data_IF_745930837548
#
_entry.id   IF_745930837548
#
_cell.length_a   1.000
_cell.length_b   1.000
_cell.length_c   1.000
_cell.angle_alpha   90.00
_cell.angle_beta   90.00
_cell.angle_gamma   90.00
#
_symmetry.space_group_name_H-M   'P 1'
#
loop_
_entity.id
_entity.type
_entity.pdbx_description
1 polymer ?
#
# COMPACT_ATOMS: atom_id res chain seq x y z
N UNK A 1 -57.14 -6.06 10.92
CA UNK A 1 -56.80 -4.94 9.88
C UNK A 1 -56.90 -3.73 10.23
N UNK A 2 -57.84 -3.42 11.92
CA UNK A 2 -57.28 -1.67 11.74
C UNK A 2 -56.48 -1.76 12.30
N UNK A 3 -54.84 -2.37 13.57
CA UNK A 3 -54.04 -2.19 13.65
C UNK A 3 -52.99 -2.03 12.35
N UNK A 4 -53.17 -2.48 10.90
CA UNK A 4 -52.54 -2.40 9.83
C UNK A 4 -52.71 -1.28 8.93
N UNK A 5 -53.91 -0.87 9.09
CA UNK A 5 -54.46 0.55 8.42
C UNK A 5 -53.95 1.80 9.65
N UNK A 6 -53.61 1.99 10.89
CA UNK A 6 -53.06 2.54 11.38
C UNK A 6 -51.78 2.65 11.10
N UNK A 7 -50.88 1.39 11.20
CA UNK A 7 -49.74 1.36 10.91
C UNK A 7 -49.33 1.91 9.45
N UNK A 8 -49.97 1.94 8.89
CA UNK A 8 -49.93 2.24 7.02
C UNK A 8 -49.92 3.95 7.17
N UNK A 9 -50.77 4.52 7.96
CA UNK A 9 -50.92 5.57 8.11
C UNK A 9 -49.81 6.51 9.02
N UNK A 10 -49.38 6.00 10.06
CA UNK A 10 -48.09 5.89 10.59
C UNK A 10 -46.54 6.49 9.42
N UNK A 11 -47.02 5.24 8.68
CA UNK A 11 -45.81 4.92 7.54
C UNK A 11 -45.68 6.27 6.39
N UNK A 12 -46.68 6.64 6.48
CA UNK A 12 -47.31 7.83 5.19
C UNK A 12 -46.91 9.23 5.86
N UNK A 13 -47.25 9.34 7.08
CA UNK A 13 -46.47 10.40 7.67
C UNK A 13 -45.31 10.34 7.73
N UNK A 14 -44.68 9.11 8.58
CA UNK A 14 -43.24 9.28 8.54
C UNK A 14 -42.45 9.65 7.14
N UNK A 15 -43.24 9.19 6.08
CA UNK A 15 -42.33 8.94 4.85
C UNK A 15 -42.41 10.57 4.22
N UNK A 16 -43.78 11.04 4.83
CA UNK A 16 -43.89 12.69 4.48
C UNK A 16 -43.39 13.70 5.01
N UNK A 17 -43.15 13.84 5.90
CA UNK A 17 -42.02 13.89 7.40
C UNK A 17 -40.65 14.09 6.89
N UNK A 18 -40.54 12.68 6.19
CA UNK A 18 -38.80 12.53 5.37
C UNK A 18 -38.32 12.95 4.20
N UNK A 19 -39.53 12.96 3.38
CA UNK A 19 -39.42 13.63 2.29
C UNK A 19 -39.17 15.39 2.16
N UNK A 20 -39.69 15.83 3.46
CA UNK A 20 -39.88 17.19 3.41
C UNK A 20 -38.49 17.71 3.61
N UNK A 21 -37.76 16.80 4.70
CA UNK A 21 -36.45 17.11 5.43
C UNK A 21 -35.56 16.79 4.59
N UNK A 22 -35.65 16.01 3.61
CA UNK A 22 -34.76 16.05 2.95
C UNK A 22 -33.81 16.34 1.93
N UNK A 23 -34.31 18.04 1.56
CA UNK A 23 -33.77 18.85 1.06
C UNK A 23 -32.64 19.58 1.88
N UNK A 24 -33.38 19.74 3.45
CA UNK A 24 -32.85 20.35 4.88
C UNK A 24 -31.54 19.44 4.96
N UNK A 25 -31.98 18.73 4.99
CA UNK A 25 -30.23 17.44 5.14
C UNK A 25 -29.56 16.95 4.38
N UNK A 26 -29.93 17.31 3.21
CA UNK A 26 -28.61 17.45 1.90
C UNK A 26 -27.79 18.40 2.04
N UNK A 27 -28.59 19.83 2.16
CA UNK A 27 -27.94 20.85 2.30
C UNK A 27 -27.00 21.01 3.36
N UNK A 28 -27.04 20.43 4.79
CA UNK A 28 -26.43 20.55 5.94
C UNK A 28 -25.18 19.42 5.75
N UNK A 29 -25.28 18.48 4.89
CA UNK A 29 -24.48 17.47 4.61
C UNK A 29 -23.51 18.11 3.95
N UNK A 30 -23.74 18.96 2.29
CA UNK A 30 -22.79 19.27 1.57
C UNK A 30 -22.11 20.35 2.30
N UNK A 31 -22.75 21.30 3.31
CA UNK A 31 -22.00 22.18 3.93
C UNK A 31 -21.18 22.55 4.65
N UNK A 32 -21.58 21.12 5.69
CA UNK A 32 -20.00 20.47 6.38
C UNK A 32 -18.77 19.40 5.76
N UNK A 33 -19.41 18.68 4.43
CA UNK A 33 -18.29 18.30 3.19
C UNK A 33 -17.76 19.54 3.08
N UNK A 34 -18.29 20.78 2.56
CA UNK A 34 -17.54 21.69 1.63
C UNK A 34 -16.61 22.45 3.13
N UNK A 35 -16.94 22.74 4.28
CA UNK A 35 -15.91 22.80 5.20
C UNK A 35 -14.96 22.16 5.93
N UNK A 36 -15.39 20.50 5.99
CA UNK A 36 -14.06 19.48 5.87
C UNK A 36 -13.02 19.59 4.70
N UNK A 37 -13.72 19.84 3.79
CA UNK A 37 -12.61 20.16 2.55
C UNK A 37 -12.12 21.10 2.85
N UNK A 38 -12.21 22.07 3.24
CA UNK A 38 -11.11 23.48 3.02
C UNK A 38 -10.42 23.26 4.48
N UNK A 39 -10.97 22.67 5.53
CA UNK A 39 -10.57 23.29 6.76
C UNK A 39 -9.59 21.90 7.62
N UNK A 40 -10.14 21.00 6.87
CA UNK A 40 -9.91 19.63 7.71
C UNK A 40 -8.24 19.14 7.80
N UNK A 41 -7.72 19.29 5.85
CA UNK A 41 -6.16 19.19 5.98
C UNK A 41 -5.36 19.88 6.23
N UNK A 42 -5.86 21.57 6.37
CA UNK A 42 -4.59 22.50 7.69
C UNK A 42 -5.08 22.65 8.97
N UNK A 43 -6.24 21.86 9.44
CA UNK A 43 -6.00 22.36 10.58
C UNK A 43 -6.13 20.93 11.72
N UNK A 44 -6.41 20.18 10.84
CA UNK A 44 -5.86 18.77 11.91
C UNK A 44 -4.51 17.80 10.89
N UNK A 45 -4.91 17.46 9.71
CA UNK A 45 -4.19 16.59 9.40
C UNK A 45 -2.40 17.23 8.92
N UNK A 46 -2.62 18.08 8.47
CA UNK A 46 -1.05 18.57 8.34
C UNK A 46 -0.53 19.12 10.08
N UNK A 47 -1.24 19.02 10.69
CA UNK A 47 -0.64 19.06 12.04
C UNK A 47 -0.35 17.97 12.64
N UNK A 48 -0.69 17.20 12.26
CA UNK A 48 -0.45 15.24 12.81
C UNK A 48 0.68 15.19 12.00
N UNK A 49 0.76 15.50 10.52
CA UNK A 49 1.98 15.22 9.86
C UNK A 49 3.03 15.62 10.28
N UNK A 50 2.92 16.64 10.60
CA UNK A 50 4.30 17.86 10.95
C UNK A 50 4.83 17.17 12.48
N UNK A 51 3.70 16.59 13.18
CA UNK A 51 4.86 15.97 14.32
C UNK A 51 4.85 14.76 14.54
N UNK A 52 4.45 13.70 13.47
CA UNK A 52 4.31 12.61 12.89
C UNK A 52 6.16 12.40 12.53
N UNK A 53 6.60 13.92 11.53
CA UNK A 53 7.86 14.05 10.76
C UNK A 53 8.78 14.39 11.52
N UNK A 54 7.90 15.22 12.79
CA UNK A 54 9.67 15.36 13.63
C UNK A 54 9.87 14.44 14.80
N UNK A 55 9.01 13.21 14.87
CA UNK A 55 8.81 12.15 16.28
C UNK A 55 9.59 11.17 15.32
N UNK A 56 9.37 10.92 13.65
CA UNK A 56 10.37 10.06 13.25
C UNK A 56 11.87 10.51 13.11
N UNK A 57 11.53 11.77 12.54
CA UNK A 57 13.11 12.24 12.91
C UNK A 57 14.10 12.34 14.42
N UNK A 58 13.43 12.15 15.49
CA UNK A 58 13.90 12.29 16.79
C UNK A 58 14.00 10.15 17.05
N UNK A 59 12.90 9.93 16.29
CA UNK A 59 13.57 8.43 16.27
C UNK A 59 14.84 7.76 16.02
N UNK A 60 14.24 8.33 14.38
CA UNK A 60 15.95 7.46 14.25
C UNK A 60 17.44 8.09 14.49
N UNK A 61 17.26 9.47 15.35
CA UNK A 61 18.51 10.01 15.70
C UNK A 61 18.64 8.98 17.11
N UNK A 62 17.77 8.84 17.53
CA UNK A 62 17.68 8.14 18.87
C UNK A 62 17.93 6.71 18.69
N UNK A 63 17.66 5.95 17.35
CA UNK A 63 18.47 5.03 17.30
C UNK A 63 19.85 5.00 16.80
N UNK A 64 20.11 5.40 15.99
CA UNK A 64 21.42 5.79 15.61
C UNK A 64 22.29 5.68 16.80
N UNK A 65 21.82 6.54 17.58
CA UNK A 65 22.52 6.53 19.47
C UNK A 65 22.71 4.98 19.80
N UNK A 66 21.73 4.47 20.16
CA UNK A 66 21.24 3.10 20.41
C UNK A 66 22.35 2.35 19.44
N UNK A 67 22.55 2.34 18.70
CA UNK A 67 23.13 1.72 18.03
C UNK A 67 24.90 1.72 17.68
N UNK A 68 24.93 2.93 18.15
CA UNK A 68 26.56 3.62 18.32
C UNK A 68 27.12 3.03 19.78
N UNK A 69 26.30 3.17 20.88
CA UNK A 69 26.15 2.60 22.42
C UNK A 69 26.54 0.95 22.30
N UNK A 70 25.61 0.18 21.49
CA UNK A 70 26.01 -1.27 21.78
C UNK A 70 26.99 -1.52 20.55
N UNK A 71 27.64 -0.93 19.29
CA UNK A 71 28.95 -0.79 19.32
C UNK A 71 30.10 -0.45 19.62
N UNK A 72 30.17 0.40 20.56
CA UNK A 72 31.16 1.31 21.31
C UNK A 72 31.14 -0.49 22.65
N UNK A 73 30.24 -0.71 23.25
CA UNK A 73 30.36 -1.50 24.01
C UNK A 73 30.87 -2.59 23.78
N UNK A 74 30.45 -3.37 22.52
CA UNK A 74 30.79 -4.14 22.04
C UNK A 74 32.75 -4.38 21.99
N UNK A 75 32.71 -3.59 21.59
CA UNK A 75 34.55 -3.28 21.12
C UNK A 75 35.19 -3.00 22.37
N UNK A 76 34.76 -2.57 23.34
CA UNK A 76 35.16 -2.44 25.04
C UNK A 76 35.25 -3.69 24.93
N UNK A 77 34.23 -4.48 25.18
CA UNK A 77 34.58 -6.21 25.73
C UNK A 77 35.30 -7.18 24.54
N UNK A 78 35.43 -6.58 23.17
CA UNK A 78 36.37 -7.24 22.37
C UNK A 78 37.58 -7.31 22.91
N UNK A 79 37.56 -6.03 23.09
CA UNK A 79 39.49 -5.42 23.64
C UNK A 79 39.78 -6.51 25.27
N UNK A 80 38.80 -7.34 26.17
CA UNK A 80 39.08 -7.58 26.87
C UNK A 80 39.01 -8.99 26.98
N UNK A 81 38.43 -9.73 25.81
CA UNK A 81 38.72 -11.01 25.78
C UNK A 81 39.91 -12.21 24.82
N UNK A 82 40.14 -13.32 25.31
CA UNK A 82 41.41 -14.00 24.76
C UNK A 82 40.84 -15.23 24.26
N UNK A 83 39.41 -15.90 24.76
CA UNK A 83 39.44 -17.19 24.62
C UNK A 83 38.09 -16.93 23.42
N UNK A 84 38.35 -17.71 22.38
CA UNK A 84 37.83 -17.82 20.91
C UNK A 84 36.32 -18.36 20.96
N UNK A 85 35.81 -18.87 21.98
CA UNK A 85 34.66 -19.48 22.15
C UNK A 85 33.43 -18.42 22.84
N UNK A 86 34.29 -17.26 23.79
CA UNK A 86 33.96 -15.94 24.17
C UNK A 86 33.69 -15.19 23.18
N UNK A 87 34.70 -14.69 22.42
CA UNK A 87 34.48 -13.94 21.44
C UNK A 87 32.95 -14.52 20.32
N UNK A 88 33.32 -15.66 19.92
CA UNK A 88 32.06 -16.20 19.39
C UNK A 88 30.37 -15.94 19.79
N UNK A 89 30.66 -16.18 21.45
CA UNK A 89 29.82 -15.88 22.11
C UNK A 89 28.87 -14.39 22.30
N UNK A 90 30.28 -13.51 22.15
CA UNK A 90 29.56 -11.96 22.33
C UNK A 90 29.22 -11.34 21.09
N UNK A 91 29.73 -11.81 19.58
CA UNK A 91 29.55 -11.83 18.48
C UNK A 91 27.92 -12.02 18.15
N UNK A 92 28.07 -13.46 18.52
CA UNK A 92 26.42 -13.69 18.88
C UNK A 92 25.23 -12.40 19.70
N UNK A 93 25.70 -11.87 20.68
CA UNK A 93 25.28 -11.20 21.66
C UNK A 93 24.78 -9.44 21.03
N UNK A 94 25.95 -9.30 20.35
CA UNK A 94 25.55 -7.97 19.22
C UNK A 94 24.93 -8.11 18.50
N UNK A 95 24.77 -9.18 18.16
CA UNK A 95 24.16 -9.56 16.68
C UNK A 95 22.37 -9.51 17.52
N UNK A 96 21.83 -10.35 18.58
CA UNK A 96 20.83 -10.83 19.18
C UNK A 96 20.35 -8.86 19.72
N UNK A 97 21.06 -8.06 20.26
CA UNK A 97 21.09 -7.17 20.81
C UNK A 97 20.95 -5.81 19.48
N UNK A 98 21.70 -5.58 18.45
CA UNK A 98 21.58 -5.39 17.38
C UNK A 98 19.88 -5.29 16.46
N UNK A 99 19.51 -6.56 16.82
CA UNK A 99 18.41 -6.97 16.06
C UNK A 99 17.03 -6.90 17.19
N UNK A 100 17.59 -7.06 18.18
CA UNK A 100 16.49 -6.30 19.59
C UNK A 100 15.88 -4.63 19.06
N UNK A 101 16.94 -3.73 19.28
CA UNK A 101 17.13 -2.23 18.64
C UNK A 101 16.49 -2.28 17.44
N UNK A 102 17.09 -2.57 16.35
CA UNK A 102 16.17 -2.92 14.99
C UNK A 102 14.63 -2.99 15.00
N UNK A 103 14.38 -3.91 15.48
CA UNK A 103 12.35 -4.32 15.87
C UNK A 103 12.27 -3.59 16.41
N UNK A 104 12.70 -2.82 17.80
CA UNK A 104 11.83 -1.75 18.40
C UNK A 104 11.96 -0.39 17.88
N UNK A 105 12.84 -0.19 16.77
CA UNK A 105 12.83 1.19 16.04
C UNK A 105 11.75 0.58 15.06
N UNK A 106 11.53 -0.19 14.05
CA UNK A 106 11.06 -0.57 13.05
C UNK A 106 9.41 -1.00 13.53
N UNK A 107 8.92 -1.02 14.94
CA UNK A 107 7.97 -0.78 15.52
C UNK A 107 7.26 0.22 15.78
N UNK A 108 8.09 1.32 16.64
CA UNK A 108 7.78 2.68 16.72
C UNK A 108 7.64 3.55 15.11
N UNK A 109 8.41 3.69 14.63
CA UNK A 109 8.38 3.73 13.13
C UNK A 109 6.60 3.45 12.57
N UNK A 110 6.30 2.15 13.06
CA UNK A 110 5.35 1.46 12.12
C UNK A 110 3.70 2.23 12.68
N UNK A 111 4.27 2.81 14.21
CA UNK A 111 3.12 3.25 15.43
C UNK A 111 3.12 4.88 15.11
N UNK A 112 3.97 5.24 14.45
CA UNK A 112 4.20 6.48 13.88
C UNK A 112 3.38 7.04 12.41
N UNK A 113 3.46 5.95 11.39
CA UNK A 113 2.84 5.59 9.78
C UNK A 113 1.58 5.71 10.56
N UNK A 114 1.10 4.48 11.37
CA UNK A 114 -0.43 4.49 11.88
C UNK A 114 -1.19 5.46 12.55
N UNK A 115 -0.75 6.19 12.81
CA UNK A 115 -1.39 7.40 13.70
C UNK A 115 -1.51 8.96 12.36
N UNK A 116 -0.43 8.81 11.41
CA UNK A 116 -0.89 9.65 10.29
C UNK A 116 -1.97 8.92 9.20
N UNK A 117 -1.52 7.71 9.20
CA UNK A 117 -2.32 6.68 8.13
C UNK A 117 -4.17 7.45 8.72
N UNK A 118 -3.91 7.08 9.96
CA UNK A 118 -5.54 7.20 11.01
C UNK A 118 -6.14 8.65 11.14
N UNK A 119 -5.12 9.42 11.12
CA UNK A 119 -5.19 11.26 10.64
C UNK A 119 -5.97 11.27 9.53
N UNK A 120 -5.52 10.61 8.52
CA UNK A 120 -6.09 10.82 6.98
C UNK A 120 -7.31 10.00 7.01
N UNK A 121 -7.35 9.18 7.23
CA UNK A 121 -8.38 8.14 7.37
C UNK A 121 -10.08 8.90 8.10
N UNK A 122 -9.59 9.41 9.23
CA UNK A 122 -10.00 10.18 10.10
C UNK A 122 -11.42 11.25 9.40
N UNK A 123 -10.86 11.58 8.11
CA UNK A 123 -11.78 12.18 7.58
C UNK A 123 -12.96 11.72 6.40
N UNK A 124 -12.86 10.50 6.20
CA UNK A 124 -13.49 9.72 5.42
C UNK A 124 -14.55 9.31 6.36
N UNK A 125 -14.52 8.96 8.13
CA UNK A 125 -14.77 8.41 8.94
C UNK A 125 -15.43 9.23 9.20
N UNK A 126 -15.15 10.56 9.52
CA UNK A 126 -15.87 11.60 9.72
C UNK A 126 -17.66 11.67 8.26
N UNK A 127 -17.03 11.87 6.73
CA UNK A 127 -17.83 11.93 6.43
C UNK A 127 -18.70 10.26 6.15
N UNK A 128 -18.23 9.19 6.41
CA UNK A 128 -19.43 7.97 6.98
C UNK A 128 -20.27 8.48 7.83
N UNK A 129 -20.44 8.99 8.79
CA UNK A 129 -20.99 9.20 9.71
C UNK A 129 -22.16 10.50 8.86
N UNK A 130 -21.61 11.45 8.46
CA UNK A 130 -22.95 12.14 7.28
C UNK A 130 -23.44 11.68 6.90
N UNK A 131 -22.78 10.67 5.67
CA UNK A 131 -23.55 10.28 4.66
C UNK A 131 -24.09 8.77 4.47
N UNK A 132 -24.03 7.82 6.07
CA UNK A 132 -24.10 6.97 6.10
C UNK A 132 -23.48 5.45 5.01
N UNK A 133 -22.38 5.52 4.70
CA UNK A 133 -21.19 5.20 3.98
C UNK A 133 -21.81 5.29 2.34
N UNK A 134 -22.32 6.67 2.25
CA UNK A 134 -22.79 6.89 0.44
C UNK A 134 -21.35 8.03 0.23
N UNK A 135 -20.13 7.24 -0.15
CA UNK A 135 -18.91 7.82 -0.77
C UNK A 135 -19.25 8.41 -2.42
N UNK A 136 -18.67 9.41 -2.66
CA UNK A 136 -18.50 9.29 -4.15
C UNK A 136 -17.26 8.76 -4.73
N UNK A 137 -17.43 8.66 -6.04
CA UNK A 137 -16.33 7.74 -6.44
C UNK A 137 -14.78 8.87 -6.34
N UNK A 138 -14.74 9.97 -6.26
CA UNK A 138 -13.61 10.46 -5.83
C UNK A 138 -12.97 10.46 -4.69
N UNK A 139 -14.06 10.12 -3.93
CA UNK A 139 -13.79 9.67 -2.41
C UNK A 139 -13.39 8.60 -2.31
N UNK A 140 -13.53 7.41 -2.68
CA UNK A 140 -13.45 5.91 -2.57
C UNK A 140 -12.06 6.15 -3.74
N UNK A 141 -11.98 6.36 -4.36
CA UNK A 141 -10.86 6.31 -5.03
C UNK A 141 -9.15 7.20 -4.21
N UNK A 142 -10.00 8.49 -3.53
CA UNK A 142 -9.08 8.71 -2.54
C UNK A 142 -8.55 7.92 -1.41
N UNK A 143 -9.21 7.36 -0.69
CA UNK A 143 -9.17 6.37 0.07
C UNK A 143 -8.42 5.45 -0.24
N UNK A 144 -8.93 4.62 -1.37
CA UNK A 144 -8.17 3.31 -1.64
C UNK A 144 -6.57 3.69 -1.94
N UNK A 145 -6.26 4.81 -3.05
CA UNK A 145 -4.67 4.97 -2.98
C UNK A 145 -3.95 5.29 -1.61
N UNK A 146 -4.76 5.96 -0.85
CA UNK A 146 -3.93 5.94 0.44
C UNK A 146 -4.30 4.80 1.17
N UNK A 147 -4.94 3.86 1.27
CA UNK A 147 -4.79 2.41 1.93
C UNK A 147 -3.79 1.52 0.89
N UNK A 148 -3.64 1.96 -0.32
CA UNK A 148 -2.34 1.29 -1.00
C UNK A 148 -0.88 1.57 -1.00
N UNK A 149 -1.14 2.85 -0.48
CA UNK A 149 0.39 3.58 0.01
C UNK A 149 1.01 3.23 1.29
N UNK A 150 -0.44 2.94 2.31
CA UNK A 150 -0.27 2.70 3.76
C UNK A 150 0.61 1.39 3.11
N UNK A 151 -0.16 0.31 3.04
CA UNK A 151 -0.16 -1.35 2.48
C UNK A 151 1.43 -1.74 1.77
N UNK A 152 1.49 -0.61 0.89
CA UNK A 152 2.53 -0.83 -0.06
C UNK A 152 4.38 -1.14 0.64
N UNK A 153 4.81 -2.22 0.28
CA UNK A 153 5.96 -2.79 0.69
C UNK A 153 6.75 -3.07 -0.72
N UNK A 154 7.78 -2.15 -0.74
CA UNK A 154 8.64 -2.73 -1.99
C UNK A 154 9.26 -3.90 -1.97
N UNK A 155 9.56 -4.07 -0.92
CA UNK A 155 10.04 -5.88 -0.76
C UNK A 155 9.20 -6.77 -1.22
N UNK A 156 7.99 -6.79 -0.61
CA UNK A 156 6.80 -8.18 -1.18
C UNK A 156 6.37 -7.50 -2.91
N UNK A 157 6.12 -6.30 -2.96
CA UNK A 157 6.33 -6.24 -4.36
C UNK A 157 7.32 -6.76 -5.05
N UNK A 158 8.50 -6.18 -4.98
CA UNK A 158 9.44 -6.59 -5.78
C UNK A 158 9.58 -8.84 -5.71
N UNK A 159 9.15 -9.35 -4.78
CA UNK A 159 9.47 -10.40 -4.40
C UNK A 159 8.15 -11.59 -5.32
N UNK A 160 6.62 -10.26 -5.13
CA UNK A 160 5.65 -10.93 -5.95
C UNK A 160 5.78 -10.57 -7.64
N UNK A 161 6.40 -9.51 -7.90
CA UNK A 161 6.36 -9.42 -9.38
C UNK A 161 7.44 -9.49 -9.91
N UNK A 162 9.12 -9.91 -9.12
CA UNK A 162 10.08 -9.81 -9.73
C UNK A 162 10.64 -10.28 -11.48
N UNK A 163 9.43 -11.45 -11.39
CA UNK A 163 9.72 -11.98 -13.18
C UNK A 163 9.18 -11.06 -13.80
N UNK A 164 8.29 -10.14 -13.64
CA UNK A 164 7.89 -8.88 -14.77
C UNK A 164 8.91 -7.95 -14.47
N UNK A 165 9.50 -7.41 -13.46
CA UNK A 165 10.43 -6.78 -13.55
C UNK A 165 11.71 -7.17 -14.48
N UNK A 166 12.25 -8.43 -14.09
CA UNK A 166 13.40 -8.60 -14.74
C UNK A 166 13.39 -8.89 -16.15
N UNK A 167 12.02 -9.17 -17.27
CA UNK A 167 11.50 -8.93 -18.12
C UNK A 167 11.20 -7.75 -18.68
N UNK A 168 10.79 -6.76 -18.11
CA UNK A 168 11.25 -5.67 -18.51
C UNK A 168 12.49 -4.90 -18.51
N UNK A 169 13.16 -4.99 -17.30
CA UNK A 169 14.57 -4.65 -17.27
C UNK A 169 15.41 -5.31 -18.79
N UNK A 170 15.48 -6.36 -18.92
CA UNK A 170 15.73 -7.07 -20.53
C UNK A 170 14.82 -6.68 -21.57
N UNK A 171 14.18 -6.20 -21.37
CA UNK A 171 13.54 -5.56 -22.72
C UNK A 171 14.29 -4.02 -23.14
N UNK A 172 13.78 -3.36 -21.87
CA UNK A 172 14.64 -1.75 -22.00
C UNK A 172 16.17 -1.81 -22.64
N UNK A 173 16.77 -2.93 -21.53
CA UNK A 173 18.22 -3.26 -22.13
C UNK A 173 18.25 -3.73 -23.63
N UNK A 174 17.85 -3.88 -24.25
CA UNK A 174 17.40 -4.41 -25.81
C UNK A 174 17.41 -3.04 -26.92
N UNK A 175 16.30 -2.72 -26.02
CA UNK A 175 16.17 -1.19 -26.72
C UNK A 175 17.19 -0.50 -26.81
N UNK A 176 18.11 -0.02 -25.71
CA UNK A 176 19.13 0.40 -25.94
C UNK A 176 20.31 -0.27 -26.72
N UNK A 177 20.75 -1.01 -26.64
CA UNK A 177 21.86 -2.38 -27.28
C UNK A 177 21.04 -1.83 -28.68
N UNK A 178 20.15 -2.62 -29.02
CA UNK A 178 19.92 -2.85 -30.60
C UNK A 178 20.20 -1.58 -31.65
N UNK A 179 19.99 -0.23 -31.26
CA UNK A 179 19.98 0.65 -31.78
C UNK A 179 21.41 1.21 -32.16
N UNK A 180 22.69 0.65 -30.96
CA UNK A 180 24.13 1.04 -30.79
C UNK A 180 24.68 0.36 -31.66
N UNK A 181 24.15 -1.31 -31.55
CA UNK A 181 24.66 -2.45 -32.21
C UNK A 181 24.38 -2.25 -34.05
N UNK A 182 22.81 -2.44 -34.18
CA UNK A 182 22.63 -2.75 -35.37
C UNK A 182 22.10 -1.18 -36.54
N UNK A 183 21.94 -0.36 -35.53
CA UNK A 183 21.25 0.82 -36.39
C UNK A 183 19.96 0.84 -36.97
N UNK A 184 19.19 -0.27 -36.04
CA UNK A 184 17.90 0.00 -36.42
C UNK A 184 17.05 -0.07 -34.99
N UNK A 185 15.88 0.77 -35.06
CA UNK A 185 15.54 1.05 -33.66
C UNK A 185 13.79 -0.26 -33.64
N UNK A 186 14.24 -0.54 -32.40
CA UNK A 186 13.59 -1.87 -31.89
C UNK A 186 12.28 -1.69 -31.76
N UNK A 187 11.47 -0.87 -31.16
CA UNK A 187 10.38 0.12 -31.11
C UNK A 187 9.43 0.75 -32.10
N UNK A 188 9.72 0.23 -33.67
CA UNK A 188 9.02 0.39 -34.80
C UNK A 188 7.33 -0.14 -34.77
N UNK A 189 6.47 0.68 -35.18
CA UNK A 189 5.42 0.24 -35.01
C UNK A 189 5.17 -1.06 -35.69
N UNK A 190 6.10 -1.65 -36.91
CA UNK A 190 6.16 -3.02 -37.68
C UNK A 190 6.82 -4.19 -36.77
N UNK A 191 7.67 -3.67 -35.96
CA UNK A 191 8.05 -4.71 -35.33
C UNK A 191 7.59 -5.09 -34.13
N UNK A 192 6.38 -3.98 -33.55
CA UNK A 192 5.70 -4.04 -32.92
C UNK A 192 4.14 -5.21 -32.56
N UNK A 193 4.10 -4.93 -34.02
CA UNK A 193 2.79 -5.74 -34.77
C UNK A 193 3.60 -7.37 -34.96
N UNK A 194 4.32 -7.42 -35.79
CA UNK A 194 5.23 -8.36 -36.06
C UNK A 194 5.57 -9.49 -34.71
N UNK A 195 5.93 -8.53 -33.32
CA UNK A 195 5.71 -9.47 -31.96
C UNK A 195 4.75 -9.81 -32.10
N UNK A 196 3.66 -8.80 -32.03
CA UNK A 196 2.16 -9.02 -31.98
C UNK A 196 1.45 -10.35 -32.36
N UNK A 197 1.88 -10.10 -33.97
CA UNK A 197 1.34 -11.34 -34.75
C UNK A 197 2.31 -12.38 -34.45
N UNK A 198 3.78 -12.55 -34.44
CA UNK A 198 4.23 -14.23 -33.64
C UNK A 198 3.94 -14.67 -32.61
N UNK A 199 3.79 -13.59 -31.83
CA UNK A 199 3.37 -13.77 -30.01
C UNK A 199 1.84 -14.54 -30.09
N UNK A 200 0.59 -13.58 -30.60
CA UNK A 200 -0.65 -14.37 -30.68
C UNK A 200 -0.94 -15.67 -30.88
N UNK A 201 -0.56 -16.97 -31.50
CA UNK A 201 -0.88 -18.11 -31.70
C UNK A 201 -0.28 -18.57 -30.22
N UNK A 202 0.83 -18.37 -29.94
CA UNK A 202 1.49 -18.83 -28.60
C UNK A 202 0.61 -18.28 -26.99
N UNK A 203 -0.18 -17.48 -27.37
CA UNK A 203 -0.86 -16.67 -25.89
C UNK A 203 -2.18 -17.56 -26.33
N UNK A 204 -2.37 -18.07 -27.14
CA UNK A 204 -4.01 -18.67 -27.33
C UNK A 204 -3.40 -19.98 -26.65
N UNK A 205 -2.41 -20.65 -27.28
CA UNK A 205 -2.03 -21.97 -26.67
C UNK A 205 -1.68 -21.97 -25.47
N UNK A 206 -0.61 -21.32 -24.82
CA UNK A 206 -1.06 -20.71 -23.11
C UNK A 206 -2.18 -20.50 -22.90
N UNK A 207 -2.71 -19.67 -23.01
CA UNK A 207 -4.31 -19.47 -22.07
C UNK A 207 -5.20 -20.92 -22.09
N UNK A 208 -5.08 -22.06 -23.33
CA UNK A 208 -5.70 -23.07 -23.54
C UNK A 208 -5.42 -24.17 -22.50
N UNK A 209 -3.64 -23.82 -22.04
CA UNK A 209 -2.94 -25.10 -20.79
C UNK A 209 -3.39 -24.32 -19.61
N UNK A 210 -3.38 -23.46 -19.54
CA UNK A 210 -3.58 -22.16 -18.16
C UNK A 210 -5.65 -22.92 -18.02
N UNK A 211 -5.70 -23.06 -18.32
CA UNK A 211 -7.27 -23.56 -18.61
C UNK A 211 -7.43 -25.22 -17.97
N UNK A 212 -6.63 -26.07 -18.49
CA UNK A 212 -6.09 -27.43 -18.56
C UNK A 212 -5.63 -27.36 -17.12
N UNK A 213 -4.48 -26.88 -16.76
CA UNK A 213 -3.94 -27.01 -15.44
C UNK A 213 -4.65 -26.52 -14.50
N UNK A 214 -5.92 -25.20 -14.19
CA UNK A 214 -7.27 -25.05 -13.50
C UNK A 214 -7.79 -26.44 -13.54
N UNK A 215 -8.62 -27.04 -14.23
CA UNK A 215 -9.10 -28.41 -14.46
C UNK A 215 -8.52 -29.36 -13.38
N UNK A 216 -7.16 -29.31 -12.96
CA UNK A 216 -6.24 -30.20 -13.09
C UNK A 216 -5.87 -31.68 -14.78
N UNK A 217 -6.43 -30.86 -15.37
CA UNK A 217 -6.18 -32.14 -16.68
C UNK A 217 -4.53 -31.52 -17.06
N UNK A 218 -3.61 -32.51 -16.84
CA UNK A 218 -2.86 -32.82 -18.16
C UNK A 218 -2.82 -33.39 -19.24
N UNK A 219 -2.41 -32.25 -20.56
CA UNK A 219 -2.59 -32.53 -21.68
C UNK A 219 -0.93 -32.71 -21.97
N UNK A 220 -0.45 -33.82 -22.21
CA UNK A 220 1.19 -33.59 -22.94
C UNK A 220 0.96 -33.65 -24.54
N UNK A 221 0.08 -33.56 -24.85
CA UNK A 221 0.34 -32.99 -26.60
C UNK A 221 1.13 -31.83 -27.21
N UNK A 222 0.88 -31.04 -25.99
CA UNK A 222 0.91 -29.50 -26.32
C UNK A 222 2.84 -28.98 -26.89
N UNK A 223 3.68 -30.33 -26.53
CA UNK A 223 4.93 -30.12 -27.17
C UNK A 223 5.58 -31.44 -28.47
N UNK A 224 4.76 -31.86 -29.31
CA UNK A 224 5.24 -32.27 -30.73
C UNK A 224 4.22 -31.48 -31.53
#
# INVERSE_FOLDING_TARGET
>A
SKIIDDCKKELEKAKSVESANKPQIAKLIADAENYLSQHYKKEYYDVVAQSCKAEKQAENSNYEKIKAEIQAEHKEKMSSLKDAEEIKAEKYVLKNRLFDAQMAHESRLQEIKDRRHDAYMHKFHLIDMLRMSKFTFGQKKAQSIENYKYTFNLTQFLYRNGLYIVIILIFIALCIITPLVKNTQLLTVTNILNILQQASPRMFLALGVAGLILLTGTDLSLGR
#
